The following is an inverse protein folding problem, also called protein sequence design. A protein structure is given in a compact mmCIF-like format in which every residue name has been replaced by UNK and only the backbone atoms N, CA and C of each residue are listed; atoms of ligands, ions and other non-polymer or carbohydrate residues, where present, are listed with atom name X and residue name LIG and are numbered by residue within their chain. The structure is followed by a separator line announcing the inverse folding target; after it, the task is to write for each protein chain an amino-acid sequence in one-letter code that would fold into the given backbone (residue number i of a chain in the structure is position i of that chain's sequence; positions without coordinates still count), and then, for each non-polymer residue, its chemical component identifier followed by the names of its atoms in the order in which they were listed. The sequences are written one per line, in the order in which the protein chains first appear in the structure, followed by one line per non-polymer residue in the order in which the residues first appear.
data_IF_676197810392
#
_entry.id   IF_676197810392
#
_cell.length_a   1.000
_cell.length_b   1.000
_cell.length_c   1.000
_cell.angle_alpha   90.00
_cell.angle_beta   90.00
_cell.angle_gamma   90.00
#
_symmetry.space_group_name_H-M   'P 1'
#
loop_
_entity.id
_entity.type
_entity.pdbx_description
1 polymer ?
#
# COMPACT_ATOMS: atom_id res chain seq x y z
N UNK A 1 -8.75 -2.56 -10.92
CA UNK A 1 -8.98 -1.19 -10.29
C UNK A 1 -7.54 -0.90 -9.32
N UNK A 2 -6.28 -0.69 -9.61
CA UNK A 2 -5.18 -0.41 -8.48
C UNK A 2 -4.94 0.87 -8.46
N UNK A 3 -5.42 1.28 -6.96
CA UNK A 3 -4.85 2.91 -6.54
C UNK A 3 -3.79 2.57 -5.71
N UNK A 4 -2.68 3.64 -5.99
CA UNK A 4 -1.86 3.65 -5.00
C UNK A 4 -1.76 4.98 -4.57
N UNK A 5 -1.43 5.04 -3.50
CA UNK A 5 -1.64 6.70 -2.64
C UNK A 5 -0.06 6.65 -2.21
N UNK A 6 0.12 8.39 -1.36
CA UNK A 6 0.69 8.52 -0.31
C UNK A 6 0.51 8.34 0.86
N UNK A 7 -0.80 8.87 1.25
CA UNK A 7 -0.94 8.67 2.84
C UNK A 7 -2.65 8.57 2.63
N UNK A 8 -3.33 7.81 1.98
CA UNK A 8 -4.65 7.05 1.51
C UNK A 8 -5.48 8.48 0.92
N UNK A 9 -6.90 8.12 0.88
CA UNK A 9 -7.64 9.30 0.11
C UNK A 9 -8.36 10.22 0.63
N UNK A 10 -7.29 11.63 0.44
CA UNK A 10 -7.16 12.62 1.67
C UNK A 10 -7.27 13.52 1.10
N UNK A 11 -7.73 13.71 -0.37
CA UNK A 11 -8.12 14.29 -1.05
C UNK A 11 -9.54 14.59 -1.49
N UNK A 12 -10.59 15.67 -1.37
CA UNK A 12 -11.78 15.51 -2.67
C UNK A 12 -11.59 14.89 -4.32
N UNK A 13 -10.60 15.35 -4.94
CA UNK A 13 -10.08 14.81 -6.01
C UNK A 13 -10.08 13.09 -5.96
N UNK A 14 -9.31 13.05 -4.95
CA UNK A 14 -9.10 11.45 -5.06
C UNK A 14 -10.19 10.52 -4.69
N UNK A 15 -11.24 11.77 -3.23
CA UNK A 15 -12.26 10.52 -3.49
C UNK A 15 -13.14 10.59 -4.47
N UNK A 16 -13.52 11.86 -4.75
CA UNK A 16 -14.22 11.82 -5.92
C UNK A 16 -13.83 10.50 -7.31
N UNK A 17 -13.00 10.62 -7.28
CA UNK A 17 -12.06 9.80 -8.57
C UNK A 17 -12.08 7.71 -8.17
N UNK A 18 -11.83 7.54 -7.16
CA UNK A 18 -12.12 6.58 -6.24
C UNK A 18 -13.71 5.99 -6.05
N UNK A 19 -14.62 6.52 -5.92
CA UNK A 19 -16.02 6.53 -5.72
C UNK A 19 -16.34 5.67 -6.58
N UNK A 20 -16.49 5.83 -8.16
CA UNK A 20 -17.71 5.05 -8.89
C UNK A 20 -16.17 3.27 -8.83
N UNK A 21 -14.98 3.30 -8.32
CA UNK A 21 -14.65 1.93 -7.98
C UNK A 21 -14.97 0.86 -6.31
N UNK A 22 -15.59 1.71 -5.17
CA UNK A 22 -16.15 1.89 -4.01
C UNK A 22 -17.36 1.71 -3.95
N UNK A 23 -18.12 2.55 -4.49
CA UNK A 23 -19.44 2.56 -4.41
C UNK A 23 -20.57 0.97 -4.22
N UNK A 24 -21.35 1.08 -3.05
CA UNK A 24 -21.82 -0.47 -2.80
C UNK A 24 -20.93 -1.55 -2.88
N UNK A 25 -19.57 -1.06 -2.31
CA UNK A 25 -18.48 -2.73 -2.21
C UNK A 25 -18.54 -2.77 -0.90
N UNK A 26 -18.13 -4.39 -0.84
CA UNK A 26 -17.28 -4.48 0.89
C UNK A 26 -15.89 -4.53 0.59
N UNK A 27 -14.94 -3.45 1.48
CA UNK A 27 -14.02 -3.08 1.91
C UNK A 27 -13.60 -4.02 2.73
N UNK A 28 -12.39 -4.31 2.33
CA UNK A 28 -11.22 -5.21 3.83
C UNK A 28 -10.32 -4.28 3.95
N UNK A 29 -10.03 -3.31 5.28
CA UNK A 29 -9.42 -2.69 5.90
C UNK A 29 -7.98 -3.37 6.39
N UNK A 30 -6.84 -3.50 5.60
CA UNK A 30 -5.81 -4.78 6.08
C UNK A 30 -4.80 -3.59 6.73
N UNK A 31 -5.13 -4.62 8.15
CA UNK A 31 -3.89 -3.80 8.99
C UNK A 31 -2.49 -4.66 9.55
N UNK A 32 -2.06 -5.52 8.68
CA UNK A 32 -1.18 -6.12 9.10
C UNK A 32 0.26 -5.72 8.71
N UNK A 33 0.41 -4.65 8.41
CA UNK A 33 1.86 -3.18 8.14
C UNK A 33 1.67 -2.45 9.53
N UNK A 34 0.74 -2.39 10.00
CA UNK A 34 1.06 -1.44 11.50
C UNK A 34 1.38 -2.55 12.61
N UNK A 35 2.64 -3.34 12.46
CA UNK A 35 3.50 -3.86 13.42
C UNK A 35 3.18 -3.38 14.97
N UNK A 36 3.00 -4.06 15.52
CA UNK A 36 2.11 -3.78 17.26
C UNK A 36 1.13 -2.96 17.41
N UNK A 37 0.51 -2.40 16.18
CA UNK A 37 -0.63 -1.82 16.59
C UNK A 37 -2.06 -2.35 16.02
N UNK A 38 -1.84 -2.90 14.80
CA UNK A 38 -3.16 -3.81 13.97
C UNK A 38 -4.19 -2.59 14.21
N UNK A 39 -5.24 -3.67 14.75
CA UNK A 39 -6.54 -3.28 14.69
C UNK A 39 -6.58 -2.19 15.30
N UNK A 40 -5.89 -1.57 16.33
CA UNK A 40 -5.39 -0.20 16.95
C UNK A 40 -4.40 0.68 16.34
N UNK A 41 -4.11 0.83 15.18
CA UNK A 41 -3.74 1.66 14.81
C UNK A 41 -4.53 2.74 14.49
N UNK A 42 -3.87 4.27 14.72
CA UNK A 42 -4.31 5.43 14.77
C UNK A 42 -5.51 5.71 13.41
N UNK A 43 -4.70 5.67 12.67
CA UNK A 43 -5.25 6.04 10.75
C UNK A 43 -6.31 4.70 10.83
N UNK A 44 -7.19 3.88 11.29
CA UNK A 44 -7.96 3.19 10.96
C UNK A 44 -9.39 4.04 11.12
N UNK A 45 -9.75 4.66 11.61
CA UNK A 45 -10.57 5.52 11.71
C UNK A 45 -10.98 6.74 10.61
N UNK A 46 -9.75 7.05 10.03
CA UNK A 46 -9.88 7.75 8.79
C UNK A 46 -10.19 7.28 7.99
N UNK A 47 -9.14 5.80 7.60
CA UNK A 47 -9.18 5.17 6.07
C UNK A 47 -10.83 4.60 6.17
N UNK A 48 -11.46 4.15 7.08
CA UNK A 48 -12.75 3.87 7.14
C UNK A 48 -13.82 4.70 6.69
N UNK A 49 -13.59 6.27 7.22
CA UNK A 49 -14.26 7.27 6.45
C UNK A 49 -14.20 7.93 4.97
N UNK A 50 -13.07 7.48 4.89
CA UNK A 50 -12.46 7.56 3.24
C UNK A 50 -13.25 6.75 2.53
N UNK A 51 -12.72 5.22 3.08
CA UNK A 51 -13.85 4.20 2.00
C UNK A 51 -15.32 4.49 2.13
N UNK A 52 -16.01 4.96 3.50
CA UNK A 52 -17.04 5.03 3.35
C UNK A 52 -17.65 6.51 2.42
N UNK A 53 -16.88 7.21 2.66
CA UNK A 53 -17.00 8.62 2.25
C UNK A 53 -17.18 8.29 0.77
N UNK A 54 -16.31 7.31 -0.40
CA UNK A 54 -16.48 6.66 -2.00
C UNK A 54 -17.97 5.84 -1.87
N UNK A 55 -18.98 6.21 -0.66
CA UNK A 55 -19.79 4.72 -0.87
C UNK A 55 -19.50 3.65 -0.72
N UNK A 56 -18.33 2.96 0.33
CA UNK A 56 -18.64 1.80 0.48
C UNK A 56 -19.90 1.40 1.16
N UNK A 57 -20.30 -0.07 0.77
CA UNK A 57 -21.16 -0.89 1.77
C UNK A 57 -20.59 -1.43 3.39
N UNK A 58 -19.67 -1.38 3.46
CA UNK A 58 -19.30 -1.69 4.32
C UNK A 58 -17.60 -2.07 4.50
N UNK A 59 -16.72 -1.38 5.84
CA UNK A 59 -15.42 -1.61 5.83
C UNK A 59 -15.21 -2.55 7.07
N UNK A 60 -14.30 -3.48 6.95
CA UNK A 60 -14.37 -4.27 8.10
C UNK A 60 -12.48 -4.90 7.87
N UNK A 61 -12.17 -4.69 9.44
CA UNK A 61 -10.85 -4.66 9.67
C UNK A 61 -9.98 -6.59 9.05
N UNK A 62 -9.05 -6.35 8.41
CA UNK A 62 -8.36 -7.56 8.13
C UNK A 62 -6.82 -7.66 8.53
N UNK A 63 -6.93 -8.96 8.79
CA UNK A 63 -5.01 -8.51 9.02
C UNK A 63 -4.73 -10.30 8.44
N UNK A 64 -3.96 -10.37 7.44
CA UNK A 64 -2.97 -11.57 7.13
C UNK A 64 -2.41 -12.40 7.90
N UNK A 65 -1.55 -11.75 9.54
CA UNK A 65 -1.15 -13.20 10.17
C UNK A 65 -2.68 -13.87 11.03
N UNK A 66 -3.60 -13.38 10.92
CA UNK A 66 -4.89 -13.94 11.71
C UNK A 66 -6.08 -14.98 10.70
N UNK A 67 -6.12 -14.49 9.21
CA UNK A 67 -6.76 -14.30 8.77
C UNK A 67 -6.50 -15.38 7.42
N UNK A 68 -7.60 -16.18 7.04
CA UNK A 68 -7.01 -16.90 6.11
C UNK A 68 -6.93 -16.78 4.66
N UNK A 69 -6.15 -16.77 3.54
CA UNK A 69 -6.83 -16.18 1.74
C UNK A 69 -7.88 -15.92 1.37
N UNK A 70 -8.62 -17.03 1.90
CA UNK A 70 -10.03 -17.53 1.47
C UNK A 70 -10.71 -16.30 1.50
N UNK A 71 -10.88 -15.95 3.13
CA UNK A 71 -11.50 -14.58 3.77
C UNK A 71 -11.53 -13.42 2.77
N UNK A 72 -10.25 -13.12 2.53
CA UNK A 72 -10.35 -12.07 1.23
C UNK A 72 -11.12 -12.01 0.38
N UNK A 73 -11.51 -13.46 -0.05
CA UNK A 73 -12.58 -13.58 -1.55
C UNK A 73 -13.76 -12.77 -1.49
N UNK A 74 -14.37 -13.15 0.07
CA UNK A 74 -15.74 -11.89 0.69
C UNK A 74 -15.60 -10.87 0.69
N UNK A 75 -14.85 -9.80 0.05
CA UNK A 75 -14.53 -8.35 -0.41
C UNK A 75 -14.37 -8.21 -1.77
N UNK A 76 -15.13 -6.81 -1.89
CA UNK A 76 -14.92 -6.32 -3.50
C UNK A 76 -13.57 -5.35 -3.63
N UNK A 77 -13.10 -4.99 -2.67
CA UNK A 77 -12.25 -4.23 -2.53
C UNK A 77 -11.49 -4.40 -1.06
N UNK A 78 -10.32 -4.01 -1.40
CA UNK A 78 -8.76 -3.91 -0.26
C UNK A 78 -8.38 -2.94 -0.04
N UNK A 79 -7.89 -1.90 1.21
CA UNK A 79 -6.94 -1.18 1.52
C UNK A 79 -6.17 -1.84 2.47
N UNK A 80 -4.74 -1.49 1.87
CA UNK A 80 -3.86 -2.18 2.63
C UNK A 80 -3.17 -0.91 3.03
N UNK A 81 -3.37 -0.92 4.53
CA UNK A 81 -2.89 0.51 4.74
C UNK A 81 -1.19 0.81 5.20
N UNK A 82 -0.75 1.55 5.55
CA UNK A 82 0.79 2.08 5.92
C UNK A 82 1.48 1.59 6.90
N UNK A 83 2.78 1.39 7.21
CA UNK A 83 3.14 0.62 8.11
C UNK A 83 4.91 0.11 8.01
N UNK A 84 5.31 -0.98 7.95
CA UNK A 84 6.34 -1.46 8.10
C UNK A 84 5.83 -2.25 6.23
N UNK A 85 6.85 -2.15 5.38
CA UNK A 85 6.56 -2.46 3.68
C UNK A 85 7.01 -3.95 4.05
N UNK A 86 8.66 -4.27 4.71
CA UNK A 86 9.13 -5.83 4.84
C UNK A 86 8.40 -6.62 5.75
N UNK A 87 7.76 -6.04 6.65
CA UNK A 87 6.57 -7.09 7.08
C UNK A 87 5.58 -7.55 6.75
N UNK A 88 4.76 -6.40 6.07
CA UNK A 88 3.58 -6.80 5.41
C UNK A 88 3.93 -7.41 3.74
N UNK A 89 5.12 -7.66 3.56
CA UNK A 89 5.57 -8.31 2.15
C UNK A 89 5.49 -9.87 2.98
N UNK A 90 6.95 -10.27 3.56
CA UNK A 90 6.97 -11.19 4.66
C UNK A 90 5.39 -11.59 4.92
N UNK A 91 4.65 -11.31 5.34
CA UNK A 91 3.15 -11.44 5.81
C UNK A 91 2.42 -12.43 4.33
N UNK A 92 2.21 -11.58 3.82
CA UNK A 92 1.84 -11.36 2.22
C UNK A 92 2.20 -12.64 1.36
N UNK A 93 3.70 -13.37 1.96
CA UNK A 93 4.20 -14.10 1.01
C UNK A 93 4.38 -15.37 2.08
N UNK A 94 4.54 -15.23 3.37
CA UNK A 94 4.46 -16.61 4.51
C UNK A 94 2.83 -17.22 4.25
N UNK A 95 1.81 -16.12 4.56
CA UNK A 95 0.26 -16.75 4.84
C UNK A 95 -0.29 -16.37 3.44
N UNK A 96 0.37 -16.88 1.92
CA UNK A 96 -0.36 -17.19 0.76
C UNK A 96 -0.93 -16.25 0.00
N UNK A 97 -1.24 -14.80 0.63
CA UNK A 97 -1.84 -13.63 0.54
C UNK A 97 -1.61 -13.37 -1.34
N UNK A 98 -0.61 -13.58 -1.61
CA UNK A 98 0.06 -13.05 -3.27
C UNK A 98 -1.07 -13.24 -3.92
N UNK A 99 -1.80 -14.57 -4.32
CA UNK A 99 -2.69 -14.81 -5.31
C UNK A 99 -4.28 -14.20 -5.25
N UNK A 100 -4.13 -14.41 -3.65
CA UNK A 100 -5.80 -13.55 -3.67
C UNK A 100 -5.83 -11.71 -3.48
N UNK A 101 -4.23 -11.09 -3.45
CA UNK A 101 -4.37 -10.20 -3.91
C UNK A 101 -4.49 -9.70 -5.32
N UNK A 102 -3.36 -10.53 -6.39
CA UNK A 102 -3.74 -10.81 -7.68
C UNK A 102 -4.88 -10.43 -8.17
N UNK A 103 -5.87 -11.58 -7.56
CA UNK A 103 -7.36 -12.11 -8.31
C UNK A 103 -8.48 -10.63 -8.04
N UNK A 104 -7.67 -10.15 -6.86
CA UNK A 104 -8.55 -8.71 -6.31
C UNK A 104 -8.35 -7.44 -7.13
N UNK A 105 -7.32 -7.28 -7.74
CA UNK A 105 -6.95 -6.22 -8.46
C UNK A 105 -7.18 -6.45 -9.93
N UNK A 106 -7.57 -7.65 -10.15
CA UNK A 106 -8.47 -8.08 -11.79
C UNK A 106 -9.74 -7.49 -11.57
N UNK A 107 -10.32 -8.49 -10.01
CA UNK A 107 -11.95 -8.30 -10.34
C UNK A 107 -12.49 -7.44 -9.61
N UNK A 108 -11.84 -6.44 -8.59
CA UNK A 108 -12.49 -5.68 -7.85
C UNK A 108 -11.52 -4.48 -7.44
N UNK A 109 -11.40 -3.59 -6.51
CA UNK A 109 -10.35 -2.61 -6.21
C UNK A 109 -9.27 -3.01 -5.15
N UNK A 110 -7.91 -2.43 -5.48
CA UNK A 110 -6.97 -2.81 -4.48
C UNK A 110 -6.40 -1.43 -4.17
N UNK A 111 -6.20 -1.02 -2.92
CA UNK A 111 -5.66 0.52 -2.25
C UNK A 111 -4.78 -0.20 -1.67
N UNK A 112 -3.29 0.60 -2.02
CA UNK A 112 -1.84 0.53 -1.05
C UNK A 112 -1.84 1.90 -0.66
N UNK A 113 -1.47 2.02 0.67
CA UNK A 113 -1.19 3.34 1.34
C UNK A 113 0.10 3.55 1.61
N UNK A 114 0.66 4.54 0.98
CA UNK A 114 2.72 3.94 1.64
C UNK A 114 2.90 2.75 1.57
N UNK A 115 3.62 2.20 2.79
CA UNK A 115 3.94 0.47 3.39
C UNK A 115 2.99 -0.55 1.91
N UNK A 116 1.73 0.00 2.11
CA UNK A 116 0.71 -1.14 1.68
C UNK A 116 0.81 -0.48 -0.18
N UNK A 117 0.79 0.54 -0.31
CA UNK A 117 1.45 0.94 -2.13
C UNK A 117 2.57 0.61 -2.30
N UNK A 118 3.69 0.87 -1.68
CA UNK A 118 5.25 0.01 -2.09
C UNK A 118 5.08 -1.43 -2.43
N UNK A 119 3.94 -2.62 -1.55
CA UNK A 119 4.26 -4.08 -1.96
C UNK A 119 3.62 -4.47 -2.96
N UNK A 120 2.55 -3.67 -3.18
CA UNK A 120 2.38 -3.68 -4.68
C UNK A 120 2.68 -3.27 -6.30
N UNK A 121 3.95 -2.95 -5.71
CA UNK A 121 5.02 -2.22 -6.83
C UNK A 121 5.64 -3.52 -7.29
N UNK A 122 6.84 -3.85 -8.45
CA UNK A 122 7.60 -4.68 -8.63
C UNK A 122 8.85 -4.20 -7.45
N UNK A 123 8.73 -3.54 -6.78
CA UNK A 123 9.96 -3.61 -5.47
C UNK A 123 9.79 -3.01 -4.14
N UNK A 124 9.92 -3.07 -3.64
CA UNK A 124 10.52 -2.26 -2.26
C UNK A 124 11.34 -2.32 -2.00
N UNK A 125 12.52 -2.61 -2.63
CA UNK A 125 13.73 -2.16 -2.47
C UNK A 125 14.53 -0.85 -2.19
N UNK A 126 13.50 0.52 -2.74
CA UNK A 126 14.06 1.74 -2.70
C UNK A 126 13.99 1.82 -0.96
N UNK A 127 13.62 1.45 -0.33
CA UNK A 127 13.01 1.79 1.16
C UNK A 127 14.22 1.59 1.56
N UNK A 128 15.34 0.37 1.50
CA UNK A 128 16.81 0.12 1.70
C UNK A 128 17.31 1.74 1.70
N UNK A 129 17.18 2.29 0.85
CA UNK A 129 18.21 4.30 0.67
C UNK A 129 17.53 4.42 1.78
N UNK A 130 16.56 4.61 2.60
CA UNK A 130 15.75 5.24 3.82
C UNK A 130 15.99 5.31 5.12
N UNK A 131 15.25 3.36 5.50
CA UNK A 131 15.00 3.24 6.51
C UNK A 131 15.08 1.47 6.47
N UNK A 132 16.46 1.22 6.78
CA UNK A 132 16.91 -0.43 6.27
C UNK A 132 16.82 -0.83 7.75
N UNK A 133 16.50 0.06 8.78
CA UNK A 133 16.27 -0.52 10.31
C UNK A 133 14.71 -1.09 10.79
N UNK A 134 14.08 -0.81 9.71
CA UNK A 134 13.00 -1.09 9.70
C UNK A 134 12.68 -3.21 8.86
N UNK A 135 13.85 -3.49 8.49
CA UNK A 135 13.85 -4.58 8.22
C UNK A 135 14.92 -6.28 9.32
N UNK A 136 15.47 -5.39 10.49
CA UNK A 136 16.14 -5.43 10.92
C UNK A 136 15.77 -7.19 11.60
N UNK A 137 14.23 -7.37 12.08
CA UNK A 137 13.29 -7.74 12.81
C UNK A 137 12.96 -9.13 12.11
N UNK A 138 12.96 -8.64 10.12
CA UNK A 138 11.81 -9.36 10.00
C UNK A 138 12.93 -9.99 8.90
N UNK A 139 14.44 -9.56 8.68
CA UNK A 139 15.12 -10.52 7.75
C UNK A 139 14.99 -10.79 6.46
N UNK A 140 14.02 -9.82 5.44
CA UNK A 140 13.60 -10.10 4.28
C UNK A 140 14.76 -9.66 3.82
N UNK A 141 15.02 -11.24 2.37
CA UNK A 141 16.19 -10.40 1.54
C UNK A 141 15.70 -10.60 0.17
N UNK A 142 14.75 -11.10 -0.25
CA UNK A 142 13.87 -10.49 -1.52
C UNK A 142 13.10 -9.80 -1.37
N UNK A 143 13.49 -8.50 -2.22
CA UNK A 143 12.24 -6.94 -1.86
C UNK A 143 11.32 -7.06 -3.25
N UNK A 144 11.26 -8.54 -4.28
CA UNK A 144 10.47 -8.16 -4.96
C UNK A 144 8.80 -7.97 -4.79
N UNK A 145 8.52 -6.93 -4.82
CA UNK A 145 6.84 -6.72 -4.73
C UNK A 145 6.02 -7.67 -5.48
N UNK A 146 4.75 -7.29 -5.27
CA UNK A 146 3.29 -8.54 -6.06
C UNK A 146 3.56 -7.70 -7.59
N UNK A 147 4.27 -6.84 -8.25
CA UNK A 147 4.39 -6.45 -9.44
C UNK A 147 3.01 -6.49 -10.14
N UNK A 148 1.74 -5.23 -9.11
CA UNK A 148 0.56 -5.57 -10.15
C UNK A 148 0.56 -3.99 -10.83
N UNK A 149 1.56 -3.61 -11.24
CA UNK A 149 1.83 -2.16 -12.00
C UNK A 149 3.32 -2.60 -12.30
N UNK A 150 3.60 -1.51 -13.80
CA UNK A 150 4.95 -1.61 -14.13
C UNK A 150 5.95 -0.19 -13.47
N UNK A 151 5.13 0.26 -12.49
CA UNK A 151 5.92 1.34 -11.85
C UNK A 151 6.62 1.31 -10.38
N UNK A 152 7.19 1.58 -9.89
CA UNK A 152 8.02 2.23 -8.59
C UNK A 152 7.68 3.50 -8.13
N UNK A 153 7.30 3.18 -6.98
CA UNK A 153 7.01 4.76 -5.88
C UNK A 153 7.71 5.17 -4.57
N UNK A 154 7.76 6.72 -4.95
CA UNK A 154 8.32 7.09 -3.59
C UNK A 154 7.22 7.78 -2.55
N UNK A 155 6.27 7.05 -1.62
CA UNK A 155 5.50 8.19 -1.19
C UNK A 155 6.49 8.73 -0.07
N UNK A 156 5.15 9.70 0.37
CA UNK A 156 5.66 11.02 1.65
C UNK A 156 6.85 12.26 0.63
N UNK A 157 7.21 12.27 -0.40
CA UNK A 157 7.88 12.75 -0.83
C UNK A 157 8.28 14.17 -0.36
N UNK A 158 7.59 14.62 -0.60
CA UNK A 158 7.78 16.62 -0.09
C UNK A 158 7.87 16.15 1.69
N UNK A 159 7.53 15.72 2.40
CA UNK A 159 8.13 15.42 3.53
C UNK A 159 9.06 14.49 4.02
N UNK A 160 9.78 13.66 2.97
CA UNK A 160 11.09 12.91 3.33
C UNK A 160 12.06 13.58 2.94
N UNK A 161 12.06 14.70 2.16
CA UNK A 161 12.70 15.97 1.93
C UNK A 161 13.47 16.64 2.64
N UNK A 162 12.93 16.81 3.70
CA UNK A 162 13.42 17.13 5.43
C UNK A 162 13.32 16.51 6.06
N UNK A 163 13.08 15.19 6.45
CA UNK A 163 13.55 14.19 6.80
C UNK A 163 15.11 13.55 6.91
N UNK A 164 14.98 12.89 5.67
CA UNK A 164 16.33 12.29 5.45
C UNK A 164 17.38 13.05 4.87
N UNK A 165 18.42 13.32 5.28
CA UNK A 165 19.57 13.89 4.35
C UNK A 165 20.13 13.61 3.20
N UNK A 166 20.46 13.76 2.20
CA UNK A 166 20.43 13.67 0.53
C UNK A 166 19.11 12.94 0.06
N UNK A 167 17.79 13.01 0.37
CA UNK A 167 16.89 12.00 0.03
C UNK A 167 16.83 11.99 -1.54
N UNK A 168 17.10 13.11 -2.16
CA UNK A 168 16.86 13.00 -3.58
C UNK A 168 17.89 12.45 -4.46
N UNK A 169 19.13 12.98 -3.90
CA UNK A 169 20.03 11.99 -4.24
C UNK A 169 20.50 10.37 -4.17
N UNK A 170 20.00 10.11 -2.99
CA UNK A 170 19.46 8.96 -2.90
C UNK A 170 18.73 8.07 -3.54
N UNK A 171 17.80 8.71 -3.85
CA UNK A 171 16.70 8.19 -4.69
C UNK A 171 16.68 8.44 -6.24
N UNK A 172 17.61 9.32 -6.79
CA UNK A 172 18.49 8.99 -8.05
C UNK A 172 19.39 8.67 -8.40
N UNK A 173 20.29 7.89 -7.02
CA UNK A 173 21.58 6.92 -6.83
C UNK A 173 20.11 5.90 -6.69
N UNK A 174 18.89 5.16 -6.78
CA UNK A 174 18.26 4.39 -6.99
C UNK A 174 18.13 3.80 -8.12
N UNK A 175 17.43 5.04 -8.80
CA UNK A 175 16.75 5.03 -10.25
C UNK A 175 18.08 4.45 -11.03
N UNK A 176 18.98 5.09 -11.08
CA UNK A 176 20.52 4.70 -12.11
C UNK A 176 20.91 3.51 -11.37
N UNK A 177 21.14 3.17 -10.42
CA UNK A 177 21.55 1.42 -10.13
C UNK A 177 20.73 0.44 -10.49
N UNK A 178 19.30 0.58 -10.41
CA UNK A 178 18.35 -0.63 -10.50
C UNK A 178 17.41 -0.21 -12.38
N UNK A 179 17.52 1.14 -13.00
CA UNK A 179 17.14 1.01 -14.10
C UNK A 179 15.78 1.46 -14.36
N UNK A 180 15.24 1.94 -13.42
CA UNK A 180 14.15 2.27 -13.27
C UNK A 180 13.75 3.93 -12.81
N UNK A 181 12.66 4.30 -13.06
CA UNK A 181 12.47 5.73 -12.79
C UNK A 181 10.73 5.34 -11.91
N UNK A 182 11.23 6.31 -10.24
CA UNK A 182 10.51 6.39 -9.41
C UNK A 182 9.27 7.61 -9.44
N UNK A 183 8.27 6.92 -9.13
CA UNK A 183 7.12 8.07 -8.96
C UNK A 183 7.24 8.64 -7.72
N UNK A 184 7.36 9.80 -7.60
CA UNK A 184 7.64 10.64 -6.75
C UNK A 184 6.31 11.33 -6.09
N UNK A 185 5.37 10.18 -4.76
CA UNK A 185 3.82 11.09 -4.21
C UNK A 185 4.19 11.30 -3.41
N UNK A 186 3.54 12.76 -3.58
CA UNK A 186 3.26 13.85 -2.20
C UNK A 186 1.87 13.19 -1.10
N UNK A 187 1.91 13.52 0.24
CA UNK A 187 0.83 13.22 0.52
C UNK A 187 -0.75 14.32 -0.11
N UNK A 188 -1.21 13.52 -0.08
CA UNK A 188 -3.00 14.32 -1.15
C UNK A 188 -2.74 13.86 -2.22
N UNK A 189 -1.77 12.63 -3.07
CA UNK A 189 -1.55 12.21 -4.70
C UNK A 189 -1.67 11.16 -4.64
N UNK A 190 -2.34 10.24 -5.53
CA UNK A 190 -2.59 8.66 -5.74
C UNK A 190 -2.55 8.86 -7.76
N UNK A 191 -1.96 7.73 -7.45
CA UNK A 191 -1.83 6.83 -9.04
C UNK A 191 -2.92 5.49 -9.23
N UNK A 192 -3.51 6.23 -10.42
CA UNK A 192 -4.45 5.32 -11.03
C UNK A 192 -4.19 3.94 -11.78
N UNK A 193 -4.49 2.80 -11.74
CA UNK A 193 -3.79 2.25 -12.48
C UNK A 193 -5.30 0.85 -13.34
N UNK A 194 -5.09 0.77 -14.25
CA UNK A 194 -6.11 -0.20 -14.79
C UNK A 194 -7.45 0.58 -15.41
N UNK A 195 -7.65 1.42 -15.06
CA UNK A 195 -9.19 2.45 -15.66
C UNK A 195 -8.97 2.05 -17.08
#
# INVERSE_FOLDING_TARGET
MLILTSNGLTSQEILDRAAPYLSGKRCALVTTASVGFKQNDKNIPRHTRELLACGASGVELFDFDEQSPAGLTAYDAALLIGGNPYYLLHSIRTHGFAQPLRELSTKGTLIGVSAGALVLTPSIAVIDAFTPEMNQHVGLTDKTGLSLCDCEILPHYSKFLTRFDRFEERAQEYERQNGVTLHRLNDGEALFIGA
#
